data_IF_507129953615
#
_entry.id   IF_507129953615
#
_cell.length_a   1.000
_cell.length_b   1.000
_cell.length_c   1.000
_cell.angle_alpha   90.00
_cell.angle_beta   90.00
_cell.angle_gamma   90.00
#
_symmetry.space_group_name_H-M   'P 1'
#
loop_
_entity.id
_entity.type
_entity.pdbx_description
1 polymer ?
#
# COMPACT_ATOMS: atom_id res chain seq x y z
N UNK A 1 -10.43 0.75 -9.58
CA UNK A 1 -10.92 1.83 -11.00
C UNK A 1 -12.23 2.25 -9.84
N UNK A 2 -11.82 3.35 -10.04
CA UNK A 2 -13.28 4.45 -9.42
C UNK A 2 -14.28 4.89 -10.54
N UNK A 3 -15.40 5.14 -10.67
CA UNK A 3 -16.23 5.64 -11.76
C UNK A 3 -17.20 6.55 -11.08
N UNK A 4 -16.98 7.81 -11.31
CA UNK A 4 -17.79 8.65 -11.15
C UNK A 4 -19.15 8.95 -11.98
N UNK A 5 -20.51 8.89 -10.98
CA UNK A 5 -21.71 9.06 -11.03
C UNK A 5 -21.98 10.33 -11.04
N UNK A 6 -23.14 11.08 -11.53
CA UNK A 6 -23.60 12.34 -11.59
C UNK A 6 -24.14 12.79 -10.41
N UNK A 7 -24.08 11.70 -9.57
CA UNK A 7 -24.41 11.63 -7.89
C UNK A 7 -23.35 12.19 -7.06
N UNK A 8 -22.42 11.39 -7.46
CA UNK A 8 -21.23 11.26 -6.65
C UNK A 8 -20.19 12.00 -7.03
N UNK A 9 -19.86 12.38 -7.64
CA UNK A 9 -19.40 13.14 -8.22
C UNK A 9 -18.48 14.59 -7.35
N UNK A 10 -17.04 14.22 -6.98
CA UNK A 10 -16.45 15.01 -6.11
C UNK A 10 -16.71 14.96 -4.58
N UNK A 11 -17.35 13.46 -4.12
CA UNK A 11 -17.37 13.06 -3.25
C UNK A 11 -16.23 11.86 -2.32
N UNK A 12 -15.48 11.43 -3.75
CA UNK A 12 -13.92 10.49 -3.36
C UNK A 12 -13.25 10.48 -2.29
N UNK A 13 -13.05 11.89 -1.41
CA UNK A 13 -12.26 12.04 -0.63
C UNK A 13 -12.40 11.02 0.70
N UNK A 14 -14.00 10.56 0.81
CA UNK A 14 -14.16 9.70 2.06
C UNK A 14 -13.17 8.67 2.20
N UNK A 15 -12.86 7.84 1.51
CA UNK A 15 -11.70 6.75 1.95
C UNK A 15 -10.64 6.81 2.39
N UNK A 16 -9.88 8.46 1.33
CA UNK A 16 -8.72 8.58 1.31
C UNK A 16 -8.06 9.69 2.88
N UNK A 17 -9.49 10.10 2.95
CA UNK A 17 -9.50 11.05 4.08
C UNK A 17 -8.66 11.32 5.14
N UNK A 18 -7.62 11.88 5.58
CA UNK A 18 -6.26 11.52 6.69
C UNK A 18 -7.32 11.61 7.95
N UNK A 19 -8.23 11.51 8.23
CA UNK A 19 -9.19 12.54 9.29
C UNK A 19 -9.33 11.24 10.11
N UNK A 20 -8.57 10.66 11.51
CA UNK A 20 -9.05 10.24 13.04
C UNK A 20 -9.35 9.28 13.39
N UNK A 21 -8.61 8.31 12.34
CA UNK A 21 -7.90 7.10 12.78
C UNK A 21 -6.85 6.57 12.31
N UNK A 22 -5.71 6.11 12.52
CA UNK A 22 -4.81 5.00 11.90
C UNK A 22 -5.13 4.33 10.64
N UNK A 23 -4.63 5.18 9.70
CA UNK A 23 -4.56 4.97 8.28
C UNK A 23 -3.16 4.15 7.34
N UNK A 24 -2.39 3.96 8.43
CA UNK A 24 -1.06 3.21 7.67
C UNK A 24 -1.43 1.53 7.42
N UNK A 25 -2.21 1.31 7.69
CA UNK A 25 -2.33 -0.40 6.74
C UNK A 25 -3.17 0.46 5.19
N UNK A 26 -4.02 0.89 5.14
CA UNK A 26 -3.94 1.33 3.85
C UNK A 26 -3.21 1.86 2.97
N UNK A 27 -2.30 2.61 3.41
CA UNK A 27 -1.14 3.34 2.64
C UNK A 27 -0.13 2.60 2.94
N UNK A 28 0.01 1.52 2.73
CA UNK A 28 0.74 0.15 3.31
C UNK A 28 0.41 -0.59 1.72
N UNK A 29 -1.19 -1.06 2.21
CA UNK A 29 -2.10 -1.67 1.24
C UNK A 29 -1.87 -1.30 -0.05
N UNK A 30 -1.85 0.12 -0.44
CA UNK A 30 -2.42 1.16 -1.62
C UNK A 30 -0.72 0.81 -2.70
N UNK A 31 -0.07 0.67 -2.15
CA UNK A 31 1.47 0.57 -2.86
C UNK A 31 1.35 -0.12 -3.77
N UNK A 32 0.35 -1.76 -4.01
CA UNK A 32 0.70 -2.59 -4.79
C UNK A 32 -0.74 -2.17 -5.63
N UNK A 33 -1.36 -1.17 -5.50
CA UNK A 33 -2.67 -0.50 -6.76
C UNK A 33 -2.11 0.52 -7.53
N UNK A 34 -3.10 0.99 -8.28
CA UNK A 34 -3.09 1.81 -8.62
C UNK A 34 -4.43 2.86 -9.05
N UNK A 35 -4.98 3.79 -8.82
CA UNK A 35 -6.18 4.01 -8.67
C UNK A 35 -6.46 4.78 -10.21
N UNK A 36 -7.17 4.16 -10.93
CA UNK A 36 -7.42 4.87 -12.18
C UNK A 36 -9.35 5.26 -12.26
N UNK A 37 -9.62 6.63 -12.10
CA UNK A 37 -10.67 7.23 -12.24
C UNK A 37 -11.19 7.74 -13.25
N UNK A 38 -12.03 7.18 -13.74
CA UNK A 38 -13.35 7.60 -14.91
C UNK A 38 -14.10 8.41 -15.01
N UNK A 39 -14.22 9.13 -16.22
CA UNK A 39 -15.06 9.80 -16.04
C UNK A 39 -16.64 9.64 -16.45
N UNK A 40 -17.35 10.51 -15.80
CA UNK A 40 -18.92 10.45 -16.14
C UNK A 40 -19.43 10.09 -16.81
N UNK A 41 -18.85 10.29 -18.30
CA UNK A 41 -19.35 10.17 -19.76
C UNK A 41 -18.65 8.44 -19.81
N UNK A 42 -18.07 7.55 -19.06
CA UNK A 42 -17.70 6.40 -19.51
C UNK A 42 -18.68 5.45 -19.39
N UNK A 43 -20.41 5.94 -19.04
CA UNK A 43 -21.77 5.45 -19.23
C UNK A 43 -21.62 5.12 -20.94
N UNK A 44 -21.40 6.32 -21.58
CA UNK A 44 -22.25 6.48 -23.17
C UNK A 44 -21.85 5.63 -24.19
N UNK A 45 -22.60 5.38 -24.95
CA UNK A 45 -22.00 4.43 -25.60
C UNK A 45 -20.90 4.34 -26.57
N UNK A 46 -20.72 5.61 -27.48
CA UNK A 46 -19.86 6.17 -27.67
C UNK A 46 -18.24 5.78 -26.94
N UNK A 47 -18.46 6.07 -25.92
CA UNK A 47 -17.35 5.81 -24.90
C UNK A 47 -16.44 4.63 -25.41
N UNK A 48 -15.30 4.46 -25.26
CA UNK A 48 -14.05 3.30 -25.24
C UNK A 48 -13.81 2.35 -24.49
N UNK A 49 -14.52 2.70 -23.68
CA UNK A 49 -14.76 1.77 -22.00
C UNK A 49 -16.16 1.19 -21.67
N UNK A 50 -16.90 2.07 -22.00
CA UNK A 50 -18.33 1.74 -21.92
C UNK A 50 -18.53 0.09 -21.89
N UNK A 51 -18.13 -0.70 -22.55
CA UNK A 51 -18.12 -1.74 -22.60
C UNK A 51 -17.50 -2.88 -21.41
N UNK A 52 -17.18 -2.42 -20.32
CA UNK A 52 -16.76 -2.34 -19.16
C UNK A 52 -17.95 -2.64 -18.04
N UNK A 53 -18.97 -1.44 -18.37
CA UNK A 53 -19.93 -1.11 -17.13
C UNK A 53 -21.69 -1.30 -18.47
N UNK A 54 -21.58 -2.63 -19.21
CA UNK A 54 -22.62 -2.65 -19.28
C UNK A 54 -23.74 -3.41 -18.90
N UNK A 55 -23.49 -3.36 -17.69
CA UNK A 55 -24.52 -3.93 -16.57
C UNK A 55 -25.62 -2.95 -15.83
N UNK A 56 -26.84 -3.16 -15.67
CA UNK A 56 -27.81 -2.08 -15.22
C UNK A 56 -27.66 -1.10 -14.24
N UNK A 57 -26.76 -1.57 -13.24
CA UNK A 57 -26.63 -0.74 -12.29
C UNK A 57 -24.89 -1.06 -12.34
N UNK A 58 -23.88 -0.83 -13.00
CA UNK A 58 -22.39 -0.92 -12.97
C UNK A 58 -22.01 -0.22 -11.64
N UNK A 59 -20.96 -1.01 -10.80
CA UNK A 59 -20.41 -0.86 -9.86
C UNK A 59 -19.58 0.61 -9.88
N UNK A 60 -19.48 1.72 -9.06
CA UNK A 60 -19.05 2.80 -8.72
C UNK A 60 -17.04 2.47 -8.49
N UNK A 61 -17.24 1.47 -7.57
CA UNK A 61 -15.73 1.64 -7.37
C UNK A 61 -15.65 -0.59 -7.47
N UNK A 62 -14.44 -0.93 -7.90
CA UNK A 62 -14.11 -2.46 -7.68
C UNK A 62 -12.21 -1.99 -7.59
N UNK A 63 -11.84 -2.89 -7.36
CA UNK A 63 -10.55 -3.52 -7.35
C UNK A 63 -10.07 -4.75 -8.09
N UNK A 64 -9.54 -4.76 -9.09
CA UNK A 64 -9.21 -6.18 -9.68
C UNK A 64 -7.90 -6.07 -10.18
N UNK A 65 -6.93 -7.13 -10.68
CA UNK A 65 -6.17 -7.59 -11.54
C UNK A 65 -5.77 -7.38 -12.62
N UNK A 66 -4.21 -6.87 -12.91
CA UNK A 66 -3.97 -6.04 -14.26
C UNK A 66 -4.44 -6.72 -15.58
N UNK A 67 -5.03 -8.06 -15.25
CA UNK A 67 -5.33 -8.97 -16.23
C UNK A 67 -7.02 -9.09 -16.20
N UNK A 68 -7.56 -8.06 -15.01
CA UNK A 68 -8.79 -8.80 -14.86
C UNK A 68 -9.72 -9.86 -15.37
N UNK A 69 -8.70 -10.65 -14.43
CA UNK A 69 -9.20 -12.29 -13.99
C UNK A 69 -9.58 -12.26 -12.84
N UNK A 70 -9.59 -11.17 -11.61
CA UNK A 70 -10.09 -11.09 -10.70
C UNK A 70 -10.66 -9.73 -10.62
N UNK A 71 -12.36 -9.42 -10.08
CA UNK A 71 -12.67 -8.11 -10.45
C UNK A 71 -13.86 -8.34 -9.04
N UNK A 72 -12.98 -7.44 -7.91
CA UNK A 72 -14.18 -7.26 -6.56
C UNK A 72 -14.89 -5.81 -7.01
N UNK A 73 -16.11 -5.99 -6.78
CA UNK A 73 -17.16 -4.86 -5.94
C UNK A 73 -16.40 -4.21 -4.80
N UNK A 74 -16.59 -2.91 -4.79
CA UNK A 74 -16.74 -2.02 -3.05
C UNK A 74 -18.06 -1.86 -2.91
N UNK A 75 -19.22 -2.04 -2.30
CA UNK A 75 -20.31 -1.39 -2.05
C UNK A 75 -20.70 -0.32 -1.21
N UNK A 76 -19.82 -0.90 -0.30
CA UNK A 76 -19.63 0.32 0.90
C UNK A 76 -18.54 1.63 0.36
N UNK A 77 -18.68 2.67 0.20
CA UNK A 77 -17.76 3.89 -0.41
C UNK A 77 -17.22 4.09 1.11
N UNK A 78 -17.46 3.70 2.21
CA UNK A 78 -16.84 4.30 3.24
C UNK A 78 -15.77 3.27 4.85
N UNK A 79 -16.52 1.93 4.16
CA UNK A 79 -15.74 0.61 4.79
C UNK A 79 -14.47 0.42 4.55
N UNK A 80 -13.77 0.50 5.55
CA UNK A 80 -11.95 0.22 5.61
C UNK A 80 -11.86 -1.04 5.73
N UNK A 81 -12.70 -1.83 6.49
CA UNK A 81 -12.70 -3.49 6.60
C UNK A 81 -12.43 -4.14 5.26
N UNK A 82 -13.60 -3.77 4.79
CA UNK A 82 -14.02 -4.28 3.47
C UNK A 82 -13.07 -3.97 2.13
N UNK A 83 -12.45 -2.55 2.30
CA UNK A 83 -11.61 -2.24 1.09
C UNK A 83 -10.38 -3.10 1.62
N UNK A 84 -9.67 -3.50 3.11
CA UNK A 84 -8.52 -3.75 3.16
C UNK A 84 -8.68 -5.53 3.06
N UNK A 85 -9.77 -5.91 2.81
CA UNK A 85 -10.16 -7.65 2.92
C UNK A 85 -10.03 -8.10 1.48
N UNK A 86 -10.64 -6.70 0.11
CA UNK A 86 -10.85 -6.72 -1.45
C UNK A 86 -9.59 -6.96 -1.58
N UNK A 87 -8.53 -5.36 -1.11
CA UNK A 87 -7.49 -5.39 -1.24
C UNK A 87 -6.32 -6.75 -1.09
N UNK A 88 -6.35 -7.56 -0.28
CA UNK A 88 -5.70 -8.35 0.52
C UNK A 88 -6.05 -9.61 -1.00
N UNK A 89 -7.29 -9.79 -0.79
CA UNK A 89 -8.19 -11.04 -1.83
C UNK A 89 -7.73 -10.89 -3.13
N UNK A 90 -7.61 -9.38 -3.78
CA UNK A 90 -6.78 -9.12 -5.07
C UNK A 90 -5.18 -9.25 -5.17
N UNK A 91 -4.73 -8.80 -3.81
CA UNK A 91 -2.99 -9.16 -3.71
C UNK A 91 -2.86 -11.11 -3.89
N UNK A 92 -3.30 -11.67 -3.19
CA UNK A 92 -3.57 -13.32 -2.86
C UNK A 92 -3.86 -14.12 -3.86
N UNK A 93 -4.70 -13.32 -5.35
CA UNK A 93 -4.82 -13.64 -6.09
C UNK A 93 -3.14 -13.84 -7.16
N UNK A 94 -2.87 -12.32 -6.86
CA UNK A 94 -1.74 -12.03 -8.12
C UNK A 94 -0.06 -12.60 -7.33
N UNK A 95 0.05 -12.84 -6.32
CA UNK A 95 1.86 -12.99 -5.55
C UNK A 95 1.31 -14.17 -4.81
N UNK A 96 2.64 -14.84 -4.69
CA UNK A 96 2.65 -16.04 -4.36
C UNK A 96 3.18 -16.41 -2.82
N UNK A 97 3.35 -14.83 -1.76
CA UNK A 97 3.00 -14.92 -0.69
C UNK A 97 2.13 -14.05 -0.04
N UNK A 98 1.47 -14.52 1.29
CA UNK A 98 0.65 -13.95 1.99
C UNK A 98 0.68 -12.01 2.23
N UNK A 99 -0.43 -11.78 1.61
CA UNK A 99 0.01 -10.03 2.25
C UNK A 99 -0.52 -9.76 3.07
N UNK A 100 -1.07 -10.27 3.87
CA UNK A 100 -1.46 -9.98 5.70
C UNK A 100 -0.34 -9.94 6.22
N UNK A 101 0.64 -11.24 5.92
CA UNK A 101 1.88 -11.39 6.56
C UNK A 101 2.98 -10.08 6.43
N UNK A 102 2.81 -10.09 5.43
CA UNK A 102 3.75 -9.12 4.67
C UNK A 102 3.71 -7.50 5.02
N UNK A 103 2.19 -7.07 5.25
CA UNK A 103 1.56 -5.84 5.76
C UNK A 103 2.25 -5.68 7.15
N UNK A 104 1.87 -6.67 7.81
CA UNK A 104 1.86 -6.92 9.29
C UNK A 104 3.97 -6.92 9.61
N UNK A 105 4.29 -7.27 8.86
CA UNK A 105 5.80 -7.37 8.90
C UNK A 105 6.62 -5.96 8.36
N UNK A 106 5.84 -5.59 7.83
CA UNK A 106 6.02 -3.63 7.48
C UNK A 106 6.29 -2.87 8.28
N UNK A 107 4.69 -2.58 9.12
CA UNK A 107 4.33 -2.03 10.36
C UNK A 107 5.40 -2.01 11.25
N UNK A 108 5.81 -3.60 11.28
CA UNK A 108 6.80 -3.74 12.76
C UNK A 108 7.81 -3.15 12.21
N UNK A 109 8.70 -3.07 11.13
CA UNK A 109 9.66 -2.54 10.70
C UNK A 109 9.51 -1.14 10.51
N UNK A 110 8.17 -0.57 10.49
CA UNK A 110 7.89 1.20 10.72
C UNK A 110 8.03 1.35 12.43
N UNK A 111 7.09 0.84 12.78
CA UNK A 111 7.46 0.82 14.58
C UNK A 111 8.93 0.84 15.02
N UNK A 112 9.62 -0.20 14.59
CA UNK A 112 11.13 -0.09 15.30
C UNK A 112 12.06 1.07 14.15
N UNK A 113 11.97 1.69 12.96
CA UNK A 113 12.45 2.77 12.65
C UNK A 113 11.81 3.98 13.37
N UNK A 114 10.71 4.19 13.67
CA UNK A 114 10.70 5.28 14.52
C UNK A 114 10.78 5.07 16.10
N UNK A 115 11.52 4.03 16.40
CA UNK A 115 12.00 3.86 18.11
C UNK A 115 13.61 4.39 17.76
N UNK A 116 14.04 3.86 16.60
CA UNK A 116 15.50 3.84 16.70
C UNK A 116 15.79 5.76 16.07
N UNK A 117 14.91 6.21 15.38
CA UNK A 117 14.69 7.73 15.31
C UNK A 117 14.76 8.47 16.23
N UNK A 118 13.55 7.92 17.26
CA UNK A 118 13.79 8.26 18.55
C UNK A 118 15.53 8.33 19.43
N UNK A 119 15.78 7.64 19.01
CA UNK A 119 17.24 6.70 19.75
C UNK A 119 17.91 8.22 19.21
N UNK A 120 18.01 8.10 17.80
CA UNK A 120 19.11 8.90 16.81
C UNK A 120 18.87 10.23 17.58
N UNK A 121 17.57 11.38 17.62
CA UNK A 121 17.33 12.47 18.06
C UNK A 121 17.87 12.23 19.77
N UNK A 122 17.81 11.44 20.51
CA UNK A 122 18.41 11.83 21.66
C UNK A 122 19.64 12.00 21.89
N UNK A 123 20.29 10.74 21.18
CA UNK A 123 21.73 10.93 20.89
C UNK A 123 22.55 12.08 20.51
N UNK A 124 21.80 12.47 19.60
CA UNK A 124 22.02 13.60 18.87
C UNK A 124 21.86 15.30 19.97
N UNK A 125 20.82 15.20 20.42
CA UNK A 125 20.79 16.29 21.77
C UNK A 125 21.36 16.35 22.82
N UNK A 126 21.84 14.69 23.39
CA UNK A 126 23.08 14.82 24.21
C UNK A 126 24.03 14.87 24.05
N UNK A 127 24.36 14.93 22.88
CA UNK A 127 26.07 15.33 22.17
C UNK A 127 26.45 16.78 22.61
N UNK A 128 25.12 17.29 21.97
CA UNK A 128 24.82 18.96 21.77
C UNK A 128 25.40 19.71 23.02
N UNK A 129 24.51 18.48 24.33
CA UNK A 129 24.42 19.50 25.39
C UNK A 129 25.65 19.06 26.41
N UNK A 130 26.42 17.92 25.92
CA UNK A 130 27.55 17.74 26.80
C UNK A 130 28.91 18.53 26.11
N UNK A 131 28.83 18.74 24.48
CA UNK A 131 29.65 20.13 23.85
C UNK A 131 29.12 21.24 24.08
N UNK A 132 28.37 21.57 24.86
CA UNK A 132 28.16 23.16 25.19
C UNK A 132 28.40 23.17 26.66
N UNK A 133 27.90 22.31 27.49
CA UNK A 133 28.66 21.96 29.13
C UNK A 133 29.86 21.60 29.60
N UNK A 134 30.63 20.51 28.79
CA UNK A 134 32.01 19.74 29.45
C UNK A 134 32.70 20.18 28.15
N UNK A 135 32.20 20.51 27.18
CA UNK A 135 33.15 20.99 25.77
C UNK A 135 33.64 19.64 25.10
N UNK A 136 34.70 19.64 24.06
CA UNK A 136 34.74 18.73 23.08
C UNK A 136 35.78 17.10 23.94
N UNK A 137 36.29 17.39 24.53
CA UNK A 137 37.56 16.79 25.15
C UNK A 137 36.70 15.64 25.99
N UNK A 138 35.32 15.65 26.86
CA UNK A 138 34.29 14.93 27.45
C UNK A 138 34.99 13.69 27.12
N UNK A 139 34.89 12.81 27.52
CA UNK A 139 35.39 11.30 27.67
C UNK A 139 33.65 10.61 27.86
N UNK A 140 32.56 11.35 27.97
CA UNK A 140 31.59 10.91 28.26
C UNK A 140 30.64 11.15 26.02
N UNK A 141 31.76 11.89 25.56
CA UNK A 141 31.64 12.40 24.06
C UNK A 141 31.47 11.17 23.32
N UNK A 142 32.79 10.46 23.66
CA UNK A 142 32.97 9.54 22.60
C UNK A 142 31.80 8.41 22.67
N UNK A 143 31.35 8.28 23.83
CA UNK A 143 30.50 6.82 24.41
C UNK A 143 29.39 6.92 23.81
N UNK A 144 28.93 8.71 23.54
CA UNK A 144 27.55 8.60 22.69
C UNK A 144 27.58 8.45 21.37
N UNK A 145 29.15 9.07 20.87
CA UNK A 145 29.18 8.86 19.88
C UNK A 145 29.38 7.34 19.15
N UNK A 146 29.27 6.42 19.53
CA UNK A 146 29.50 5.22 19.41
C UNK A 146 28.41 5.09 19.95
N UNK A 147 27.20 5.17 20.59
CA UNK A 147 25.68 4.78 20.50
C UNK A 147 24.82 5.51 18.92
N UNK A 148 25.24 7.00 18.75
CA UNK A 148 25.04 7.47 17.29
C UNK A 148 25.10 6.61 16.58
N UNK A 149 26.44 6.29 15.97
CA UNK A 149 26.66 5.66 15.15
C UNK A 149 26.09 4.07 15.07
N UNK A 150 25.74 3.02 15.82
CA UNK A 150 25.46 2.14 16.31
C UNK A 150 23.74 2.37 15.74
N UNK A 151 23.17 3.52 16.38
CA UNK A 151 21.78 3.78 15.98
C UNK A 151 21.35 4.15 14.41
N UNK A 152 22.82 4.64 13.71
CA UNK A 152 22.64 5.03 12.40
C UNK A 152 22.54 3.90 11.83
N UNK A 153 23.46 3.02 12.22
CA UNK A 153 23.73 1.51 11.26
C UNK A 153 22.23 0.52 11.56
N UNK A 154 21.75 1.01 12.50
CA UNK A 154 20.21 0.08 13.06
C UNK A 154 19.16 0.63 11.89
N UNK A 155 18.92 2.03 12.06
CA UNK A 155 18.25 2.87 10.92
C UNK A 155 18.35 2.45 9.65
N UNK A 156 19.87 2.24 9.06
CA UNK A 156 19.60 1.67 7.56
C UNK A 156 19.63 0.16 7.73
N UNK A 157 20.06 -0.16 8.54
CA UNK A 157 19.17 -1.93 8.13
C UNK A 157 17.96 -1.99 8.10
N UNK A 158 17.02 -1.25 8.90
CA UNK A 158 15.50 -1.58 9.27
C UNK A 158 15.18 -0.96 7.87
N UNK A 159 15.58 0.04 6.98
CA UNK A 159 15.23 0.70 5.70
C UNK A 159 15.23 -0.29 4.53
N UNK A 160 16.51 -1.33 5.01
CA UNK A 160 17.18 -2.30 3.81
C UNK A 160 16.00 -3.41 4.18
N UNK A 161 16.01 -4.04 5.36
CA UNK A 161 14.74 -5.14 5.67
C UNK A 161 13.24 -4.60 5.20
N UNK A 162 13.08 -3.20 5.03
CA UNK A 162 11.71 -2.80 4.94
C UNK A 162 11.58 -2.82 3.28
N UNK A 163 12.55 -2.37 2.53
CA UNK A 163 12.81 -2.18 0.76
C UNK A 163 12.77 -3.68 0.59
N UNK A 164 13.37 -4.95 1.18
CA UNK A 164 13.15 -6.12 1.30
C UNK A 164 11.61 -6.78 1.21
N UNK A 165 11.29 -6.38 2.18
CA UNK A 165 9.44 -6.60 2.60
C UNK A 165 8.73 -6.07 1.51
N UNK A 166 9.10 -4.79 1.00
CA UNK A 166 8.43 -4.63 0.23
C UNK A 166 8.18 -5.06 -1.45
N UNK A 167 9.67 -6.03 -1.64
CA UNK A 167 10.07 -6.17 -3.25
C UNK A 167 9.59 -8.37 -2.83
N UNK A 168 8.86 -8.29 -1.55
CA UNK A 168 9.28 -9.80 -0.84
C UNK A 168 7.98 -10.57 -1.70
N UNK A 169 6.68 -9.57 -1.83
CA UNK A 169 5.30 -10.19 -2.60
C UNK A 169 6.14 -10.80 -4.46
N UNK A 170 6.68 -11.55 -4.14
CA UNK A 170 6.77 -12.18 -5.30
C UNK A 170 5.71 -12.63 -6.81
N UNK A 171 5.35 -12.33 -7.52
CA UNK A 171 3.95 -12.72 -8.41
C UNK A 171 3.88 -13.92 -9.11
N UNK A 172 2.65 -14.23 -9.32
CA UNK A 172 2.51 -15.43 -9.70
C UNK A 172 3.10 -15.43 -10.95
N UNK A 173 3.64 -16.58 -11.40
CA UNK A 173 3.67 -16.67 -12.91
C UNK A 173 2.09 -16.65 -13.68
N UNK A 174 1.88 -16.28 -14.60
CA UNK A 174 0.71 -16.28 -15.29
C UNK A 174 0.58 -18.19 -15.66
N UNK A 175 -0.79 -18.34 -14.89
CA UNK A 175 -1.03 -20.13 -15.81
C UNK A 175 -1.65 -19.76 -17.07
N UNK A 176 -0.87 -19.74 -18.30
CA UNK A 176 -0.96 -20.37 -19.48
C UNK A 176 -3.01 -20.60 -19.50
N UNK A 177 -3.63 -19.49 -20.63
CA UNK A 177 -4.89 -19.82 -20.10
C UNK A 177 -5.08 -21.36 -21.50
N UNK A 178 -6.04 -22.03 -20.62
CA UNK A 178 -6.53 -23.21 -21.55
C UNK A 178 -6.78 -22.85 -23.04
N UNK A 179 -6.58 -23.82 -24.13
CA UNK A 179 -6.95 -23.37 -25.30
C UNK A 179 -8.26 -22.72 -25.34
N UNK A 180 -9.11 -21.96 -25.37
CA UNK A 180 -10.21 -21.90 -25.69
C UNK A 180 -10.65 -23.01 -26.96
N UNK A 181 -11.80 -23.77 -26.43
CA UNK A 181 -12.21 -24.94 -26.78
C UNK A 181 -13.16 -24.49 -27.92
N UNK A 182 -12.26 -24.46 -29.27
CA UNK A 182 -12.68 -24.31 -30.65
C UNK A 182 -13.84 -25.37 -30.91
N UNK A 183 -14.76 -24.39 -31.73
CA UNK A 183 -16.35 -24.76 -31.75
C UNK A 183 -16.29 -25.99 -32.09
N UNK A 184 -17.85 -26.62 -31.33
CA UNK A 184 -18.80 -27.29 -31.57
C UNK A 184 -20.00 -26.83 -32.54
N UNK A 185 -19.55 -26.71 -34.18
CA UNK A 185 -20.62 -26.60 -35.26
C UNK A 185 -21.19 -28.17 -35.25
N UNK A 186 -22.06 -28.08 -34.35
CA UNK A 186 -23.35 -29.49 -34.55
C UNK A 186 -24.49 -28.97 -35.12
N UNK A 187 -24.89 -29.64 -36.93
CA UNK A 187 -25.88 -30.07 -37.84
C UNK A 187 -26.82 -29.29 -37.43
#
# INVERSE_FOLDING_TARGET
>A
MLRECKTCNGTDDALLSRGKVDNERTFLLSRWFHCVKLPVDVMEKDHPFHNLFDDKNPEHMFIGTTDGSVRKTLESERSRIELWDTMTAVLKASYQKEPEATVKKMQKLIDEFDRVDGELTTAERRIDEILEKEGPDSRKLKKLKEELEVARKQRDEVFRSLDQATAELKLKKPTPAAPAAEGETAK
#
